data_IF_644917371307
#
_entry.id   IF_644917371307
#
_cell.length_a   1.000
_cell.length_b   1.000
_cell.length_c   1.000
_cell.angle_alpha   90.00
_cell.angle_beta   90.00
_cell.angle_gamma   90.00
#
_symmetry.space_group_name_H-M   'P 1'
#
loop_
_entity.id
_entity.type
_entity.pdbx_description
1 polymer ?
#
# COMPACT_ATOMS: atom_id res chain seq x y z
N UNK A 1 19.92 61.71 -6.68
CA UNK A 1 20.00 60.82 -7.89
C UNK A 1 21.23 59.97 -7.68
N UNK A 2 21.13 58.86 -7.99
CA UNK A 2 22.21 57.58 -7.82
C UNK A 2 22.28 56.20 -7.40
N UNK A 3 21.31 55.64 -8.20
CA UNK A 3 21.32 54.27 -8.12
C UNK A 3 22.62 53.44 -8.70
N UNK A 4 23.04 52.35 -7.99
CA UNK A 4 24.28 51.65 -8.50
C UNK A 4 23.99 50.05 -7.40
N UNK A 5 23.14 49.09 -7.74
CA UNK A 5 23.33 48.31 -9.04
C UNK A 5 24.27 47.18 -8.58
N UNK A 6 23.82 46.39 -7.69
CA UNK A 6 24.07 45.28 -7.64
C UNK A 6 24.24 43.76 -8.48
N UNK A 7 25.42 43.90 -9.63
CA UNK A 7 25.17 42.55 -10.43
C UNK A 7 25.30 41.29 -9.72
N UNK A 8 24.20 40.58 -9.69
CA UNK A 8 24.28 39.18 -9.42
C UNK A 8 24.86 38.54 -10.71
N UNK A 9 25.80 37.66 -10.45
CA UNK A 9 26.44 37.09 -11.68
C UNK A 9 25.59 35.74 -11.71
N UNK A 10 24.56 35.84 -12.86
CA UNK A 10 24.00 34.27 -12.97
C UNK A 10 25.26 33.24 -14.01
N UNK A 11 26.27 32.67 -13.16
CA UNK A 11 27.57 32.34 -13.83
C UNK A 11 27.67 30.46 -13.02
N UNK A 12 26.70 29.92 -12.70
CA UNK A 12 26.66 28.46 -12.27
C UNK A 12 25.16 28.01 -12.47
N UNK A 13 25.59 26.76 -12.94
CA UNK A 13 24.54 25.78 -13.29
C UNK A 13 23.67 26.02 -14.67
N UNK A 14 24.49 25.76 -15.76
CA UNK A 14 24.32 24.76 -16.45
C UNK A 14 25.37 23.91 -17.14
N UNK A 15 25.85 23.02 -16.67
CA UNK A 15 26.70 21.74 -17.26
C UNK A 15 26.47 20.50 -16.56
N UNK A 16 25.70 19.62 -17.36
CA UNK A 16 25.21 18.98 -17.62
C UNK A 16 25.98 18.28 -18.73
N UNK A 17 27.30 17.35 -18.57
CA UNK A 17 27.91 17.12 -19.85
C UNK A 17 27.09 16.21 -20.74
N UNK A 18 27.34 16.27 -21.75
CA UNK A 18 26.57 15.80 -23.18
C UNK A 18 27.36 14.77 -23.22
N UNK A 19 26.72 13.37 -22.84
CA UNK A 19 27.46 11.96 -23.20
C UNK A 19 26.41 11.28 -24.33
N UNK A 20 27.44 11.84 -25.51
CA UNK A 20 27.04 11.89 -27.23
C UNK A 20 27.57 10.52 -27.91
N UNK A 21 27.30 9.43 -27.81
CA UNK A 21 27.60 8.46 -29.11
C UNK A 21 29.04 7.54 -29.06
N UNK A 22 28.36 6.14 -28.36
CA UNK A 22 29.54 5.67 -29.48
C UNK A 22 28.25 4.22 -29.65
N UNK A 23 28.20 4.31 -31.45
CA UNK A 23 27.39 2.95 -31.91
C UNK A 23 28.37 1.79 -31.53
N UNK A 24 27.80 0.95 -31.37
CA UNK A 24 28.11 -0.56 -32.36
C UNK A 24 26.83 -0.99 -32.63
N UNK A 25 26.59 -1.50 -34.06
CA UNK A 25 25.70 -2.05 -34.70
C UNK A 25 26.44 -3.49 -34.63
N UNK A 26 25.66 -4.24 -34.09
CA UNK A 26 25.39 -5.83 -34.49
C UNK A 26 24.09 -6.25 -34.68
N UNK A 27 23.82 -7.08 -35.57
CA UNK A 27 23.20 -8.38 -35.99
C UNK A 27 21.51 -8.50 -35.75
N UNK A 28 20.96 -8.25 -36.33
CA UNK A 28 19.78 -9.20 -37.18
C UNK A 28 19.26 -10.49 -36.89
N UNK A 29 18.63 -10.64 -36.48
CA UNK A 29 17.37 -12.12 -36.63
C UNK A 29 16.30 -11.46 -36.00
N UNK A 30 15.41 -11.47 -37.09
CA UNK A 30 13.60 -11.35 -36.99
C UNK A 30 13.53 -12.81 -37.29
N UNK A 31 12.52 -12.77 -36.30
CA UNK A 31 11.23 -13.91 -36.78
C UNK A 31 10.29 -14.13 -35.99
N UNK A 32 9.16 -14.66 -36.89
CA UNK A 32 7.72 -13.55 -36.67
C UNK A 32 6.64 -14.78 -36.16
N UNK A 33 5.91 -13.72 -35.06
CA UNK A 33 4.36 -13.49 -35.06
C UNK A 33 3.31 -15.34 -35.41
N UNK A 34 2.82 -14.94 -34.25
CA UNK A 34 1.20 -15.55 -33.80
C UNK A 34 0.81 -17.09 -34.43
N UNK A 35 0.08 -16.87 -33.06
CA UNK A 35 -1.54 -17.77 -33.28
C UNK A 35 -1.89 -17.17 -32.05
N UNK A 36 -2.97 -16.39 -32.03
CA UNK A 36 -3.93 -16.36 -31.15
C UNK A 36 -5.31 -17.22 -31.33
N UNK A 37 -5.48 -18.18 -30.44
CA UNK A 37 -7.07 -18.81 -30.32
C UNK A 37 -7.88 -18.11 -29.30
N UNK A 38 -8.78 -17.48 -29.90
CA UNK A 38 -9.89 -16.92 -29.10
C UNK A 38 -11.23 -18.12 -28.39
N UNK A 39 -10.72 -18.28 -27.47
CA UNK A 39 -12.31 -18.84 -27.19
C UNK A 39 -13.29 -18.14 -26.29
N UNK A 40 -14.35 -18.24 -26.61
CA UNK A 40 -15.24 -18.04 -25.82
C UNK A 40 -16.30 -18.32 -25.32
N UNK A 41 -16.97 -18.22 -23.58
CA UNK A 41 -18.10 -18.29 -23.20
C UNK A 41 -17.32 -19.13 -21.56
N UNK A 42 -17.62 -18.92 -20.05
CA UNK A 42 -19.01 -18.39 -19.76
C UNK A 42 -19.18 -18.10 -18.46
N UNK A 43 -20.28 -17.23 -18.35
CA UNK A 43 -20.88 -16.66 -16.76
C UNK A 43 -21.67 -17.54 -16.35
N UNK A 44 -21.51 -17.50 -14.96
CA UNK A 44 -22.82 -17.74 -14.51
C UNK A 44 -22.67 -16.89 -13.23
N UNK A 45 -24.03 -16.06 -13.35
CA UNK A 45 -25.07 -15.88 -12.05
C UNK A 45 -24.81 -15.55 -10.63
N UNK A 46 -25.85 -14.44 -10.44
CA UNK A 46 -25.64 -14.02 -9.68
C UNK A 46 -26.76 -14.21 -8.31
N UNK A 47 -26.53 -14.75 -7.29
CA UNK A 47 -27.41 -15.75 -6.20
C UNK A 47 -27.41 -14.47 -5.06
N UNK A 48 -28.90 -13.58 -4.89
CA UNK A 48 -28.73 -12.63 -3.58
C UNK A 48 -28.87 -13.98 -2.36
N UNK A 49 -28.21 -14.47 -1.54
CA UNK A 49 -28.46 -14.24 -0.04
C UNK A 49 -29.34 -13.54 0.78
N UNK A 50 -31.00 -13.06 0.56
CA UNK A 50 -31.46 -12.23 1.36
C UNK A 50 -31.45 -13.06 3.39
N UNK A 51 -31.02 -13.02 4.24
CA UNK A 51 -31.57 -13.13 5.03
C UNK A 51 -31.58 -12.32 6.14
N UNK A 52 -32.85 -11.51 6.25
CA UNK A 52 -33.68 -10.75 7.42
C UNK A 52 -33.50 -11.53 8.77
N UNK A 53 -32.43 -10.45 10.00
CA UNK A 53 -32.61 -10.35 11.21
C UNK A 53 -33.78 -9.19 11.77
N UNK A 54 -34.80 -9.22 11.52
CA UNK A 54 -35.68 -8.50 12.40
C UNK A 54 -35.54 -8.73 13.77
N UNK A 55 -35.07 -7.91 14.20
CA UNK A 55 -35.49 -8.01 16.12
C UNK A 55 -35.76 -6.24 16.29
N UNK A 56 -37.06 -6.79 16.44
CA UNK A 56 -38.28 -5.38 17.39
C UNK A 56 -37.96 -6.11 19.14
N UNK A 57 -37.58 -4.82 19.82
CA UNK A 57 -38.02 -5.01 20.89
C UNK A 57 -38.92 -3.61 21.62
N UNK A 58 -39.73 -4.52 22.16
CA UNK A 58 -40.99 -3.55 22.28
C UNK A 58 -40.97 -3.03 23.80
N UNK A 59 -40.76 -1.77 24.22
CA UNK A 59 -40.97 -1.48 25.49
C UNK A 59 -42.34 -1.95 26.56
N UNK A 60 -42.43 -2.64 26.97
CA UNK A 60 -43.66 -2.53 28.06
C UNK A 60 -42.88 -1.95 29.75
N UNK A 61 -43.48 -0.80 29.68
CA UNK A 61 -43.72 -0.24 31.04
C UNK A 61 -45.12 -0.44 31.71
N UNK A 62 -44.55 -1.24 32.52
CA UNK A 62 -45.78 -0.90 34.03
C UNK A 62 -45.87 -1.95 35.46
N UNK A 63 -46.13 -1.26 36.34
CA UNK A 63 -45.57 -0.92 37.76
C UNK A 63 -46.96 -1.53 38.59
N UNK A 64 -46.29 -2.25 39.70
CA UNK A 64 -46.93 -2.75 41.02
C UNK A 64 -47.36 -4.19 41.01
N UNK A 65 -47.40 -4.60 41.76
CA UNK A 65 -47.01 -4.65 43.37
C UNK A 65 -46.88 -5.84 44.19
N UNK A 66 -46.34 -6.14 44.88
CA UNK A 66 -46.89 -7.21 46.47
C UNK A 66 -46.63 -8.68 46.53
N UNK A 67 -45.90 -9.17 46.97
CA UNK A 67 -45.23 -10.14 48.07
C UNK A 67 -46.18 -11.59 48.49
N UNK A 68 -45.02 -12.56 47.99
CA UNK A 68 -45.57 -13.97 47.71
C UNK A 68 -44.76 -14.78 48.33
N UNK A 69 -43.68 -15.24 49.06
CA UNK A 69 -43.09 -16.30 49.49
C UNK A 69 -43.37 -17.60 48.92
N UNK A 70 -42.58 -18.19 47.95
CA UNK A 70 -41.99 -19.54 47.70
C UNK A 70 -41.04 -20.36 46.85
N UNK A 71 -40.36 -20.68 47.23
CA UNK A 71 -39.13 -21.66 46.79
C UNK A 71 -37.87 -20.64 45.79
N UNK A 72 -36.92 -20.50 46.42
CA UNK A 72 -35.69 -20.58 46.23
C UNK A 72 -35.13 -21.00 45.02
N UNK A 73 -35.89 -20.91 43.74
CA UNK A 73 -35.01 -21.15 42.41
C UNK A 73 -33.83 -19.87 42.76
N UNK A 74 -33.07 -20.31 42.90
CA UNK A 74 -31.62 -19.40 42.22
C UNK A 74 -31.84 -19.48 41.11
N UNK A 75 -32.07 -18.49 40.34
CA UNK A 75 -31.83 -18.07 38.83
C UNK A 75 -30.17 -17.99 38.95
N UNK A 76 -29.65 -19.11 38.29
CA UNK A 76 -27.95 -18.63 38.21
C UNK A 76 -28.17 -17.48 37.28
N UNK A 77 -28.50 -16.17 37.22
CA UNK A 77 -27.32 -15.18 36.55
C UNK A 77 -26.36 -15.96 36.46
N UNK A 78 -26.27 -16.82 35.60
CA UNK A 78 -24.82 -16.51 34.88
C UNK A 78 -24.58 -15.82 34.74
N UNK A 79 -24.00 -14.51 35.50
CA UNK A 79 -23.07 -13.11 35.41
C UNK A 79 -21.68 -13.45 34.50
N UNK A 80 -22.13 -14.28 33.44
CA UNK A 80 -20.94 -14.79 32.50
C UNK A 80 -20.69 -13.07 32.16
N UNK A 81 -19.40 -13.37 32.58
CA UNK A 81 -18.58 -11.84 32.07
C UNK A 81 -18.98 -11.82 30.28
N UNK A 82 -19.56 -10.78 29.60
CA UNK A 82 -19.96 -10.71 28.34
C UNK A 82 -18.17 -10.47 28.21
N UNK A 83 -17.39 -11.48 27.14
CA UNK A 83 -16.25 -10.84 27.32
C UNK A 83 -16.08 -10.84 25.57
N UNK A 84 -15.33 -10.23 25.28
CA UNK A 84 -15.15 -9.88 23.57
C UNK A 84 -14.12 -10.60 23.41
N UNK A 85 -14.30 -11.43 22.57
CA UNK A 85 -13.37 -12.09 21.49
C UNK A 85 -13.03 -11.89 19.65
N UNK A 86 -11.62 -11.43 19.72
CA UNK A 86 -11.47 -11.27 18.24
C UNK A 86 -11.28 -12.83 17.70
N UNK A 87 -11.96 -13.47 16.58
CA UNK A 87 -11.99 -14.18 15.74
C UNK A 87 -10.41 -14.70 14.69
N UNK A 88 -10.22 -14.82 13.49
CA UNK A 88 -9.46 -15.00 12.48
C UNK A 88 -8.94 -13.95 11.84
N UNK A 89 -8.08 -13.85 11.51
CA UNK A 89 -7.27 -12.92 10.53
C UNK A 89 -7.08 -13.63 8.96
N UNK A 90 -7.29 -13.12 8.18
CA UNK A 90 -6.96 -13.31 7.00
C UNK A 90 -5.75 -12.55 6.40
N UNK A 91 -4.83 -13.31 6.28
CA UNK A 91 -3.28 -12.44 5.24
C UNK A 91 -3.37 -13.01 4.08
N UNK A 92 -3.25 -11.41 3.21
CA UNK A 92 -2.69 -11.78 1.94
C UNK A 92 -1.60 -11.21 1.89
N UNK A 93 -0.32 -12.09 1.00
CA UNK A 93 1.11 -11.62 0.68
C UNK A 93 1.07 -11.25 -0.93
N UNK A 94 1.53 -9.74 -0.71
CA UNK A 94 1.24 -8.90 -2.55
C UNK A 94 2.70 -9.06 -2.59
N UNK A 95 3.48 -8.79 -4.53
CA UNK A 95 4.29 -9.00 -4.92
C UNK A 95 4.80 -6.94 -4.38
N UNK A 96 5.92 -6.54 -4.10
CA UNK A 96 6.84 -5.33 -4.11
C UNK A 96 6.82 -5.56 -5.38
N UNK A 97 6.49 -3.97 -5.86
CA UNK A 97 6.64 -3.32 -7.30
C UNK A 97 7.27 -2.30 -7.58
N UNK A 98 7.65 -1.93 -8.52
CA UNK A 98 8.53 -0.58 -9.07
C UNK A 98 7.02 0.55 -8.92
N UNK A 99 6.65 1.73 -8.71
CA UNK A 99 5.44 2.36 -8.39
C UNK A 99 5.81 3.15 -8.93
N UNK A 100 4.98 4.25 -9.00
CA UNK A 100 4.97 5.88 -9.73
C UNK A 100 4.22 6.94 -8.14
N UNK A 101 4.63 6.80 -7.78
CA UNK A 101 4.27 7.66 -6.19
C UNK A 101 5.21 9.17 -6.32
N UNK A 102 4.46 10.54 -6.10
CA UNK A 102 5.61 11.09 -6.65
C UNK A 102 5.91 12.01 -5.68
N UNK A 103 6.33 11.46 -4.36
CA UNK A 103 7.13 12.34 -3.19
C UNK A 103 7.91 11.43 -2.89
N UNK A 104 8.13 10.45 -3.41
CA UNK A 104 9.54 10.22 -2.87
C UNK A 104 11.09 10.96 -3.58
N UNK A 105 11.82 11.46 -1.86
CA UNK A 105 12.41 12.56 -2.00
C UNK A 105 13.72 12.34 -2.17
N UNK A 106 14.10 10.97 -2.84
CA UNK A 106 15.05 10.24 -3.52
C UNK A 106 15.08 9.05 -3.88
N UNK A 107 15.39 8.53 -4.99
CA UNK A 107 15.13 6.74 -5.30
C UNK A 107 13.64 6.53 -6.23
N UNK A 108 13.77 5.53 -6.57
CA UNK A 108 12.15 5.17 -7.04
C UNK A 108 11.37 4.57 -6.23
N UNK A 109 9.98 4.87 -5.90
CA UNK A 109 8.80 4.02 -5.26
C UNK A 109 8.83 2.96 -5.47
N UNK A 110 8.71 2.13 -4.62
CA UNK A 110 7.70 0.52 -4.13
C UNK A 110 6.41 0.51 -3.40
N UNK A 111 5.71 0.31 -4.44
CA UNK A 111 4.37 0.00 -4.05
C UNK A 111 4.07 -1.55 -4.25
N UNK A 112 2.91 -2.30 -3.92
CA UNK A 112 2.61 -3.54 -3.58
C UNK A 112 1.87 -3.68 -4.99
N UNK A 113 1.39 -5.18 -5.44
CA UNK A 113 1.38 -4.96 -6.80
C UNK A 113 -0.49 -5.52 -6.59
N UNK A 114 -1.30 -5.95 -7.17
CA UNK A 114 -2.96 -6.17 -7.47
C UNK A 114 -2.79 -7.42 -6.63
N UNK A 115 -2.76 -8.43 -7.46
CA UNK A 115 -2.56 -9.72 -7.51
C UNK A 115 -1.68 -10.17 -6.26
N UNK A 116 -2.38 -11.28 -5.38
CA UNK A 116 -1.61 -11.78 -4.20
C UNK A 116 -0.95 -13.10 -4.38
N UNK A 117 -0.33 -13.08 -4.11
CA UNK A 117 0.37 -14.49 -4.48
C UNK A 117 0.48 -15.47 -3.20
N UNK A 118 -0.04 -15.30 -2.10
CA UNK A 118 -0.82 -16.09 -1.09
C UNK A 118 -1.63 -15.82 0.24
N UNK A 119 -2.61 -16.60 0.56
CA UNK A 119 -3.46 -16.21 1.01
C UNK A 119 -3.54 -17.26 2.85
N UNK A 120 -2.83 -16.92 3.35
CA UNK A 120 -3.21 -17.68 4.53
C UNK A 120 -4.49 -16.98 6.16
N UNK A 121 -4.96 -17.79 6.69
CA UNK A 121 -5.52 -17.70 8.05
C UNK A 121 -5.30 -18.25 9.36
N UNK A 122 -4.94 -17.11 10.15
CA UNK A 122 -4.61 -17.27 11.63
C UNK A 122 -5.66 -17.13 12.53
N UNK A 123 -5.19 -17.99 13.54
CA UNK A 123 -5.91 -17.28 15.00
C UNK A 123 -5.26 -15.61 15.41
N UNK A 124 -6.49 -14.51 15.92
CA UNK A 124 -5.69 -13.24 16.19
C UNK A 124 -4.04 -13.19 16.69
N UNK A 125 -4.63 -13.96 17.96
CA UNK A 125 -3.82 -14.32 19.06
C UNK A 125 -1.89 -15.08 18.99
N UNK A 126 -2.33 -15.95 18.22
CA UNK A 126 -0.79 -16.76 17.30
C UNK A 126 -0.42 -15.56 16.91
N UNK A 127 -1.09 -14.63 15.48
CA UNK A 127 -1.06 -13.70 14.54
C UNK A 127 0.08 -12.62 15.95
N UNK A 128 -0.65 -11.57 16.76
CA UNK A 128 -0.10 -11.50 17.51
C UNK A 128 1.22 -11.81 18.26
N UNK A 129 0.95 -12.69 18.98
CA UNK A 129 2.16 -13.37 19.68
C UNK A 129 3.78 -13.19 18.96
N UNK A 130 3.65 -13.78 17.41
CA UNK A 130 4.52 -13.76 16.79
C UNK A 130 4.88 -12.67 15.71
N UNK A 131 4.17 -11.82 16.02
CA UNK A 131 4.70 -10.11 15.30
C UNK A 131 4.71 -9.18 16.70
N UNK A 132 4.84 -9.80 17.49
CA UNK A 132 5.37 -8.81 18.78
C UNK A 132 6.89 -8.65 18.60
N UNK A 133 7.60 -9.45 18.77
CA UNK A 133 9.03 -9.89 18.51
C UNK A 133 9.63 -8.90 17.05
N UNK A 134 8.82 -9.10 16.15
CA UNK A 134 8.94 -8.20 15.05
C UNK A 134 8.88 -6.68 15.16
N UNK A 135 7.83 -6.36 16.19
CA UNK A 135 7.14 -4.72 16.01
C UNK A 135 8.03 -4.11 15.94
N UNK A 136 8.18 -3.01 14.89
CA UNK A 136 8.40 -1.77 14.38
C UNK A 136 8.28 -1.08 15.66
N UNK A 137 8.88 -0.70 16.32
CA UNK A 137 9.30 0.73 17.66
C UNK A 137 9.54 2.32 17.92
N UNK A 138 9.93 2.06 16.50
CA UNK A 138 10.49 3.55 16.08
C UNK A 138 9.78 4.32 14.66
N UNK A 139 9.24 5.52 14.63
CA UNK A 139 9.25 5.70 13.32
C UNK A 139 10.70 5.50 12.06
N UNK A 140 11.31 5.61 11.85
CA UNK A 140 12.63 5.49 11.52
C UNK A 140 12.82 3.90 10.92
N UNK A 141 12.25 2.68 11.69
CA UNK A 141 11.71 1.28 11.04
C UNK A 141 10.86 0.82 10.21
N UNK A 142 9.49 2.20 10.41
CA UNK A 142 8.62 2.26 9.22
C UNK A 142 9.12 2.80 8.07
N UNK A 143 10.35 3.49 7.97
CA UNK A 143 10.93 4.17 6.62
C UNK A 143 11.49 2.60 5.85
N UNK A 144 11.75 2.95 4.81
CA UNK A 144 12.72 2.65 3.64
C UNK A 144 13.25 3.70 2.97
N UNK A 145 14.38 3.16 3.59
CA UNK A 145 16.00 4.41 2.38
C UNK A 145 16.00 3.59 1.05
N UNK A 146 16.64 5.03 -0.04
CA UNK A 146 16.78 4.53 -1.20
C UNK A 146 17.82 3.04 -1.78
N UNK A 147 18.42 2.70 -0.58
CA UNK A 147 19.23 1.55 -1.10
C UNK A 147 18.26 0.22 -0.60
N UNK A 148 17.69 0.09 0.36
CA UNK A 148 16.41 -1.07 0.26
C UNK A 148 15.60 -0.85 -0.54
N UNK A 149 14.67 0.02 -0.63
CA UNK A 149 14.10 -0.31 -1.44
C UNK A 149 14.66 -0.75 -3.71
N UNK A 150 16.03 -0.68 -3.35
CA UNK A 150 16.38 -0.77 -4.77
C UNK A 150 16.61 -2.06 -4.36
N UNK A 151 17.22 -2.66 -3.34
CA UNK A 151 17.67 -4.23 -2.91
C UNK A 151 16.00 -5.01 -3.14
N UNK A 152 14.87 -4.61 -3.04
CA UNK A 152 13.69 -5.03 -2.66
C UNK A 152 13.67 -5.18 -3.96
N UNK A 153 13.71 -4.27 -4.84
CA UNK A 153 12.90 -4.18 -6.00
C UNK A 153 13.81 -5.38 -7.13
N UNK A 154 15.52 -5.50 -6.65
CA UNK A 154 16.71 -6.45 -7.44
C UNK A 154 16.33 -7.66 -7.04
N UNK A 155 15.74 -7.81 -5.20
CA UNK A 155 16.24 -8.97 -5.20
C UNK A 155 14.75 -10.05 -5.17
N UNK A 156 13.97 -9.43 -5.88
CA UNK A 156 12.53 -9.96 -6.16
C UNK A 156 12.74 -11.30 -7.17
N UNK A 157 11.88 -12.44 -7.15
CA UNK A 157 11.88 -13.26 -7.76
C UNK A 157 11.34 -13.26 -9.36
N UNK A 158 10.57 -11.86 -8.70
CA UNK A 158 10.00 -11.32 -10.61
C UNK A 158 10.85 -9.47 -11.08
N UNK A 159 12.47 -10.27 -10.74
CA UNK A 159 13.32 -8.94 -10.95
C UNK A 159 12.76 -7.61 -12.23
N UNK A 160 12.91 -6.49 -10.88
CA UNK A 160 12.28 -5.89 -11.82
C UNK A 160 13.57 -5.05 -12.85
N UNK A 161 12.78 -4.71 -14.49
CA UNK A 161 14.12 -4.62 -15.27
C UNK A 161 15.05 -3.33 -14.80
N UNK A 162 16.46 -3.62 -14.60
CA UNK A 162 17.38 -2.68 -14.01
C UNK A 162 16.92 -0.78 -15.20
N UNK A 163 16.68 -1.01 -16.18
CA UNK A 163 16.30 0.13 -17.18
C UNK A 163 15.24 0.57 -16.81
N UNK A 164 13.68 0.02 -16.31
CA UNK A 164 12.91 0.59 -15.90
C UNK A 164 13.13 1.52 -14.14
N UNK A 165 13.77 0.74 -13.30
CA UNK A 165 14.02 1.53 -12.18
C UNK A 165 15.06 2.47 -12.67
N UNK A 166 15.81 2.69 -13.11
CA UNK A 166 16.87 3.49 -13.44
C UNK A 166 15.62 5.25 -13.83
N UNK A 167 15.23 4.48 -15.06
CA UNK A 167 13.92 5.48 -15.70
C UNK A 167 13.08 5.81 -14.85
N UNK A 168 12.53 5.02 -13.30
CA UNK A 168 11.80 5.89 -12.75
C UNK A 168 12.07 6.70 -11.65
N UNK A 169 13.44 6.29 -11.02
CA UNK A 169 14.55 6.82 -10.86
C UNK A 169 14.75 8.54 -11.60
N UNK A 170 14.95 8.52 -12.93
CA UNK A 170 14.93 9.87 -13.17
C UNK A 170 13.76 10.77 -13.61
N UNK A 171 12.51 9.73 -13.70
CA UNK A 171 11.46 10.36 -13.53
C UNK A 171 11.02 11.24 -12.25
N UNK A 172 11.85 11.06 -11.04
CA UNK A 172 11.19 11.32 -9.89
C UNK A 172 12.07 12.38 -10.17
N UNK A 173 13.24 12.43 -10.32
CA UNK A 173 14.68 13.59 -10.18
C UNK A 173 13.57 14.67 -10.81
N UNK A 174 13.11 14.76 -11.72
CA UNK A 174 12.57 15.15 -12.78
C UNK A 174 10.99 16.30 -12.19
N UNK A 175 10.16 15.13 -11.60
CA UNK A 175 9.19 15.62 -11.43
C UNK A 175 9.38 16.78 -9.97
N UNK A 176 10.58 16.48 -9.17
CA UNK A 176 11.16 16.99 -8.47
C UNK A 176 11.57 18.81 -8.32
N UNK A 177 12.40 18.37 -9.26
CA UNK A 177 12.83 19.86 -9.96
C UNK A 177 11.84 20.61 -10.71
N UNK A 178 10.86 19.78 -11.22
CA UNK A 178 9.67 21.09 -11.64
C UNK A 178 8.63 21.67 -10.55
N UNK A 179 8.53 20.63 -9.82
CA UNK A 179 7.94 21.04 -8.24
C UNK A 179 8.66 22.47 -7.45
N UNK A 180 9.71 21.98 -7.56
CA UNK A 180 10.71 23.30 -7.01
C UNK A 180 10.84 24.76 -7.80
N UNK A 181 11.00 24.41 -9.01
CA UNK A 181 10.66 25.86 -9.71
C UNK A 181 9.11 26.34 -9.54
N UNK A 182 7.95 25.34 -9.74
CA UNK A 182 6.63 25.91 -9.30
C UNK A 182 6.44 26.38 -7.99
N UNK A 183 7.62 25.70 -6.90
CA UNK A 183 7.02 26.47 -5.91
C UNK A 183 7.50 28.02 -5.62
N UNK A 184 8.90 27.71 -6.21
CA UNK A 184 9.81 29.22 -6.50
C UNK A 184 8.51 30.17 -7.29
N UNK A 185 8.27 30.04 -8.20
CA UNK A 185 7.68 30.65 -9.06
C UNK A 185 6.24 31.62 -7.98
N UNK A 186 5.52 30.81 -7.97
CA UNK A 186 3.77 30.72 -6.55
C UNK A 186 4.09 31.16 -5.94
N UNK A 187 5.39 31.64 -4.94
CA UNK A 187 5.47 31.90 -3.54
C UNK A 187 6.08 33.45 -3.26
N UNK A 188 5.74 34.16 -4.82
CA UNK A 188 5.76 35.32 -4.90
C UNK A 188 4.71 36.22 -5.01
#
# INVERSE_FOLDING_TARGET
MGLMGRRNSLSSIVNLQRFRHHKHEDDVSTKPAKTIKEEEQEQPEHEPVRSNSSSTLSDDESTTSFSGLSSKMMRRHSTGTKSVRFGDCKIRSYPQVLGDHPCCSIGCPVELGWEYNQEETKAINDFEELRDHQRRKSRGELLLSPEERRSILTSSDHSQDAGAIRKACRRQCTRKAQRKIQREFFSS
#
